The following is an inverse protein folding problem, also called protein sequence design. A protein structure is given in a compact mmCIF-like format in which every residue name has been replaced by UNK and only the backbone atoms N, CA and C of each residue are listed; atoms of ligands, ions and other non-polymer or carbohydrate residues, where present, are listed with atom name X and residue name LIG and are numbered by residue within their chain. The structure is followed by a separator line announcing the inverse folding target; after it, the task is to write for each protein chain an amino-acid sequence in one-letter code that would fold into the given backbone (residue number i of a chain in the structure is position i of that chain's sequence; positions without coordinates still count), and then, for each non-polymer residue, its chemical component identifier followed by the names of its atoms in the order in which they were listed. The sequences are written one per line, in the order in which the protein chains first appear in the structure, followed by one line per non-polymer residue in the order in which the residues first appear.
data_IF_337802135042
#
_entry.id   IF_337802135042
#
_cell.length_a   1.000
_cell.length_b   1.000
_cell.length_c   1.000
_cell.angle_alpha   90.00
_cell.angle_beta   90.00
_cell.angle_gamma   90.00
#
_symmetry.space_group_name_H-M   'P 1'
#
loop_
_entity.id
_entity.type
_entity.pdbx_description
1 polymer ?
#
# COMPACT_ATOMS: atom_id res chain seq x y z
N UNK A 1 11.59 -4.84 12.58
CA UNK A 1 10.82 -4.28 11.13
C UNK A 1 9.56 -3.58 12.34
N UNK A 2 9.31 -2.31 10.87
CA UNK A 2 8.34 -1.37 11.92
C UNK A 2 7.27 -1.60 11.15
N UNK A 3 6.47 -1.73 11.83
CA UNK A 3 4.81 -1.63 11.20
C UNK A 3 3.90 -0.59 11.59
N UNK A 4 3.13 -0.42 10.17
CA UNK A 4 2.51 0.92 10.19
C UNK A 4 0.74 1.21 9.81
N UNK A 5 0.15 1.86 9.94
CA UNK A 5 -1.14 1.68 9.19
C UNK A 5 -0.52 2.67 7.52
N UNK A 6 -1.26 2.36 6.85
CA UNK A 6 -0.75 3.55 5.47
C UNK A 6 -2.26 3.30 5.03
N UNK A 7 -2.21 4.98 4.76
CA UNK A 7 -3.52 5.68 4.44
C UNK A 7 -2.89 6.12 2.99
N UNK A 8 -4.14 6.11 2.14
CA UNK A 8 -4.07 6.53 0.63
C UNK A 8 -4.69 5.97 -0.47
N UNK A 9 -5.01 6.97 -1.01
CA UNK A 9 -6.09 6.69 -2.23
C UNK A 9 -5.39 5.50 -3.27
N UNK A 10 -6.02 4.22 -3.14
CA UNK A 10 -5.72 3.37 -4.08
C UNK A 10 -5.67 3.84 -5.48
N UNK A 11 -4.53 3.67 -6.46
CA UNK A 11 -4.56 3.92 -8.08
C UNK A 11 -4.73 2.60 -8.48
N UNK A 12 -4.33 1.74 -8.51
CA UNK A 12 -4.22 0.75 -9.64
C UNK A 12 -3.40 -0.86 -8.62
N UNK A 13 -3.72 -1.61 -9.14
CA UNK A 13 -2.77 -2.89 -8.89
C UNK A 13 -1.92 -3.24 -9.82
N UNK A 14 -0.76 -3.10 -9.94
CA UNK A 14 0.13 -3.85 -10.91
C UNK A 14 0.52 -5.23 -10.84
N UNK A 15 0.66 -5.73 -11.61
CA UNK A 15 1.27 -7.48 -12.18
C UNK A 15 1.96 -7.20 -12.86
N UNK A 16 3.67 -8.06 -12.49
CA UNK A 16 4.81 -8.09 -13.21
C UNK A 16 4.84 -9.38 -12.59
N UNK A 17 6.36 -9.94 -13.87
CA UNK A 17 6.86 -11.08 -13.88
C UNK A 17 7.85 -10.68 -12.97
N UNK A 18 8.82 -11.25 -12.25
CA UNK A 18 10.16 -11.30 -11.91
C UNK A 18 11.22 -11.86 -12.96
N UNK A 19 11.95 -11.38 -13.45
CA UNK A 19 12.61 -12.08 -14.64
C UNK A 19 13.58 -12.93 -14.30
N UNK A 20 14.24 -12.86 -12.78
CA UNK A 20 15.15 -13.64 -12.10
C UNK A 20 14.59 -14.91 -12.02
N UNK A 21 13.17 -14.73 -11.10
CA UNK A 21 13.10 -15.84 -10.37
C UNK A 21 11.36 -16.63 -11.45
N UNK A 22 11.21 -15.93 -12.08
CA UNK A 22 9.77 -16.40 -13.29
C UNK A 22 8.53 -16.14 -11.86
N UNK A 23 8.35 -15.27 -10.70
CA UNK A 23 7.22 -15.82 -9.91
C UNK A 23 6.80 -14.46 -10.13
N UNK A 24 5.35 -14.39 -9.83
CA UNK A 24 4.46 -13.17 -10.37
C UNK A 24 4.85 -12.12 -8.86
N UNK A 25 4.85 -10.25 -9.40
CA UNK A 25 5.11 -9.97 -8.68
C UNK A 25 4.44 -8.64 -8.95
N UNK A 26 3.36 -8.53 -7.37
CA UNK A 26 2.32 -7.49 -7.35
C UNK A 26 2.32 -6.52 -6.34
N UNK A 27 2.30 -5.30 -7.17
CA UNK A 27 2.22 -3.87 -6.22
C UNK A 27 1.41 -2.62 -6.23
N UNK A 28 0.65 -2.69 -5.05
CA UNK A 28 0.07 -1.73 -5.19
C UNK A 28 0.19 -0.24 -5.30
N UNK A 29 -0.06 0.42 -5.83
CA UNK A 29 0.30 2.05 -6.37
C UNK A 29 -0.87 2.92 -5.67
N UNK A 30 -0.08 3.73 -5.00
CA UNK A 30 -1.53 4.32 -3.94
C UNK A 30 -0.21 6.21 -4.36
N UNK A 31 -1.69 7.29 -4.58
CA UNK A 31 -1.61 8.78 -4.75
C UNK A 31 -0.97 8.51 -3.26
N UNK A 32 -0.18 9.82 -3.09
CA UNK A 32 0.73 10.47 -2.01
C UNK A 32 0.93 11.50 -2.41
N UNK A 33 1.42 12.37 -1.52
CA UNK A 33 2.19 13.94 -1.68
C UNK A 33 3.19 13.98 -0.91
N UNK A 34 4.09 14.72 -0.78
CA UNK A 34 5.16 15.41 -0.18
C UNK A 34 5.81 16.60 -0.30
N UNK A 35 6.25 17.42 0.73
CA UNK A 35 6.24 18.78 0.40
C UNK A 35 7.92 18.80 -0.18
N UNK A 36 7.78 19.69 -0.92
CA UNK A 36 9.11 20.03 -2.01
C UNK A 36 9.75 21.29 -1.61
N UNK A 37 10.78 21.06 -1.02
CA UNK A 37 11.40 22.27 -0.43
C UNK A 37 11.39 23.39 -1.92
N UNK A 38 11.95 22.85 -2.87
CA UNK A 38 12.32 23.61 -4.23
C UNK A 38 11.47 24.94 -4.73
N UNK A 39 10.08 24.06 -4.66
CA UNK A 39 9.13 24.17 -5.24
C UNK A 39 8.56 25.14 -3.79
N UNK A 40 8.41 24.91 -2.46
CA UNK A 40 7.81 25.77 -1.25
C UNK A 40 6.34 25.32 -1.79
N UNK A 41 5.43 23.71 -2.02
CA UNK A 41 4.55 23.29 -2.04
C UNK A 41 4.43 22.11 -2.06
N UNK A 42 3.11 21.50 -1.32
CA UNK A 42 3.13 20.11 -1.79
C UNK A 42 2.84 19.30 -3.56
N UNK A 43 3.55 18.60 -3.45
CA UNK A 43 3.74 18.03 -4.79
C UNK A 43 2.98 16.84 -4.57
N UNK A 44 2.14 16.06 -5.97
CA UNK A 44 1.59 14.73 -5.62
C UNK A 44 2.85 13.85 -6.38
N UNK A 45 2.79 12.23 -5.50
CA UNK A 45 3.40 11.17 -5.83
C UNK A 45 2.81 10.43 -5.61
N UNK A 46 3.83 9.14 -6.10
CA UNK A 46 2.61 7.62 -5.90
C UNK A 46 4.09 7.05 -5.12
N UNK A 47 3.08 6.18 -4.55
CA UNK A 47 3.85 4.85 -3.42
C UNK A 47 3.84 3.82 -3.83
N UNK A 48 4.76 2.97 -4.27
CA UNK A 48 4.05 1.22 -4.21
C UNK A 48 4.17 0.95 -3.13
N UNK A 49 3.47 -0.25 -3.12
CA UNK A 49 3.16 -1.07 -1.84
C UNK A 49 3.26 -2.30 -2.43
N UNK A 50 4.54 -3.24 -1.65
CA UNK A 50 4.45 -4.87 -2.65
C UNK A 50 3.46 -5.50 -1.52
N UNK A 51 2.49 -6.14 -2.22
CA UNK A 51 1.92 -7.32 -2.07
C UNK A 51 2.34 -8.52 -2.13
N UNK A 52 2.64 -9.19 -1.21
CA UNK A 52 3.73 -10.53 -0.48
C UNK A 52 3.05 -11.38 -0.93
N UNK A 53 3.44 -12.82 -1.55
CA UNK A 53 3.13 -13.92 -1.65
C UNK A 53 2.26 -14.78 -0.92
N UNK A 54 2.08 -14.15 0.08
CA UNK A 54 0.92 -15.20 0.93
C UNK A 54 0.02 -14.03 1.13
N UNK A 55 -0.32 -12.84 0.31
CA UNK A 55 -1.40 -12.10 -0.12
C UNK A 55 -1.94 -12.17 -1.40
N UNK A 56 -1.64 -12.93 -2.11
CA UNK A 56 -1.88 -12.45 -3.77
C UNK A 56 -2.99 -13.16 -4.16
N UNK A 57 -3.93 -13.72 -3.00
CA UNK A 57 -4.95 -13.77 -3.26
C UNK A 57 -6.32 -12.95 -3.28
N UNK A 58 -5.82 -11.68 -2.85
CA UNK A 58 -6.13 -10.48 -2.47
C UNK A 58 -6.39 -9.63 -3.50
N UNK A 59 -5.93 -9.69 -4.61
CA UNK A 59 -5.81 -9.24 -5.99
C UNK A 59 -7.07 -8.75 -6.33
N UNK A 60 -8.23 -9.63 -6.06
CA UNK A 60 -9.63 -9.27 -6.66
C UNK A 60 -10.22 -7.96 -5.50
N UNK A 61 -10.16 -8.29 -4.58
CA UNK A 61 -10.56 -7.40 -2.67
C UNK A 61 -9.95 -6.15 -3.57
N UNK A 62 -8.56 -5.69 -3.81
CA UNK A 62 -8.03 -4.13 -4.11
C UNK A 62 -8.52 -3.75 -5.16
N UNK A 63 -8.58 -4.88 -6.36
CA UNK A 63 -8.86 -4.08 -7.79
C UNK A 63 -10.18 -4.00 -7.29
N UNK A 64 -10.99 -4.20 -6.51
CA UNK A 64 -12.49 -3.17 -6.11
C UNK A 64 -12.57 -1.96 -5.46
N UNK A 65 -11.32 -2.30 -4.86
CA UNK A 65 -11.31 -0.61 -4.20
C UNK A 65 -10.31 0.16 -4.96
N UNK A 66 -10.24 -0.04 -6.14
CA UNK A 66 -9.21 1.09 -7.31
C UNK A 66 -10.34 2.27 -6.94
N UNK A 67 -9.33 3.29 -6.53
CA UNK A 67 -10.07 4.96 -6.79
C UNK A 67 -10.23 5.16 -5.02
N UNK A 68 -10.01 4.53 -4.25
CA UNK A 68 -10.77 4.13 -2.82
C UNK A 68 -9.70 4.91 -2.27
N UNK A 69 -10.14 5.68 -1.09
CA UNK A 69 -8.88 5.50 0.27
C UNK A 69 -9.05 4.50 1.32
N UNK A 70 -8.22 3.81 1.67
CA UNK A 70 -7.92 2.85 2.34
C UNK A 70 -6.68 2.89 3.42
N UNK A 71 -7.13 2.24 4.41
CA UNK A 71 -5.89 1.77 5.51
C UNK A 71 -5.33 0.55 5.12
N UNK A 72 -4.32 0.90 5.34
CA UNK A 72 -3.74 -0.64 4.84
C UNK A 72 -2.56 -0.89 5.78
N UNK A 73 -2.42 -2.12 6.88
CA UNK A 73 -1.28 -2.57 7.80
C UNK A 73 -0.32 -2.76 6.73
N UNK A 74 1.36 -2.07 7.25
CA UNK A 74 2.53 -2.16 5.88
C UNK A 74 3.65 -2.99 7.04
N UNK A 75 4.44 -3.38 6.92
CA UNK A 75 5.48 -3.46 7.01
C UNK A 75 6.95 -2.52 6.43
N UNK A 76 7.68 -1.81 7.02
CA UNK A 76 8.43 -1.02 6.88
C UNK A 76 10.00 -1.87 6.23
N UNK A 77 10.60 -2.00 5.56
CA UNK A 77 12.00 -2.98 5.40
C UNK A 77 12.88 -2.27 4.70
N UNK A 78 14.51 -2.23 5.30
CA UNK A 78 15.09 -1.59 4.39
C UNK A 78 16.10 -2.36 3.76
N UNK A 79 16.98 -2.15 3.04
CA UNK A 79 18.19 -2.69 2.23
C UNK A 79 19.25 -1.66 1.97
N UNK A 80 20.36 -2.17 1.74
CA UNK A 80 21.98 -1.60 1.62
C UNK A 80 21.78 -0.12 2.18
N UNK A 81 21.75 -0.79 3.93
CA UNK A 81 22.44 -0.03 4.80
C UNK A 81 20.83 1.21 5.03
N UNK A 82 20.45 0.78 4.83
CA UNK A 82 19.06 2.05 4.74
C UNK A 82 18.61 3.16 3.65
N UNK A 83 19.56 2.87 2.57
CA UNK A 83 19.81 3.58 1.88
C UNK A 83 18.34 2.92 0.70
N UNK A 84 17.84 1.87 0.51
CA UNK A 84 16.50 1.43 0.06
C UNK A 84 15.37 0.90 1.06
N UNK A 85 14.18 1.94 0.82
CA UNK A 85 12.96 1.57 1.80
C UNK A 85 12.01 0.55 1.08
N UNK A 86 11.73 0.28 1.33
CA UNK A 86 10.61 -0.37 0.84
C UNK A 86 9.06 -0.63 1.89
N UNK A 87 7.75 -0.48 1.38
CA UNK A 87 6.30 -0.77 1.85
C UNK A 87 6.29 -2.32 1.52
N UNK A 88 5.74 -3.00 1.99
CA UNK A 88 4.48 -4.65 1.77
C UNK A 88 3.57 -4.44 3.16
N UNK A 89 2.93 -5.29 2.34
CA UNK A 89 1.40 -5.45 3.13
C UNK A 89 2.24 -6.70 4.56
N UNK A 90 1.25 -6.41 5.36
CA UNK A 90 1.46 -7.19 6.97
C UNK A 90 0.07 -7.55 7.02
N UNK A 91 0.32 -8.49 8.25
CA UNK A 91 -1.04 -9.27 8.80
C UNK A 91 -1.11 -9.97 7.73
N UNK A 92 -2.74 -9.86 7.67
CA UNK A 92 -3.43 -10.86 6.68
C UNK A 92 -3.38 -10.21 5.28
N UNK A 93 -2.57 -8.75 5.10
CA UNK A 93 -2.86 -8.39 4.06
C UNK A 93 -3.97 -7.49 3.50
N UNK A 94 -5.43 -7.25 4.67
CA UNK A 94 -6.52 -6.93 4.16
C UNK A 94 -6.46 -5.76 4.71
N UNK A 95 -7.00 -4.67 3.87
CA UNK A 95 -7.41 -3.18 4.59
C UNK A 95 -8.22 -2.97 5.63
N UNK A 96 -7.92 -2.21 6.44
CA UNK A 96 -8.82 -1.85 7.52
C UNK A 96 -9.98 -1.53 6.99
N UNK A 97 -11.24 -1.77 8.17
CA UNK A 97 -12.51 -1.05 8.02
C UNK A 97 -12.89 -0.05 9.03
N UNK A 98 -11.99 0.77 9.14
CA UNK A 98 -12.20 2.12 10.35
C UNK A 98 -13.70 2.45 10.40
N UNK A 99 -13.62 2.86 8.70
CA UNK A 99 -14.85 3.36 8.10
C UNK A 99 -15.94 3.17 8.52
N UNK A 100 -16.01 1.35 8.69
CA UNK A 100 -17.74 1.03 9.01
C UNK A 100 -17.98 0.72 9.94
N UNK A 101 -16.53 0.99 11.29
CA UNK A 101 -16.92 0.96 12.74
C UNK A 101 -17.37 2.20 12.87
N UNK A 102 -17.57 3.12 12.23
CA UNK A 102 -18.66 4.07 12.53
C UNK A 102 -19.65 4.66 12.65
N UNK A 103 -20.15 3.31 11.42
CA UNK A 103 -21.20 3.40 11.49
C UNK A 103 -22.15 2.34 11.99
N UNK A 104 -21.43 1.74 12.92
CA UNK A 104 -22.23 1.00 13.53
C UNK A 104 -22.30 0.99 14.66
N UNK A 105 -22.00 2.09 14.12
CA UNK A 105 -21.77 2.19 14.83
C UNK A 105 -22.30 2.66 15.34
N UNK A 106 -21.85 2.79 14.59
CA UNK A 106 -22.18 2.45 14.66
C UNK A 106 -22.75 2.81 15.00
N UNK A 107 -22.65 3.30 15.09
CA UNK A 107 -23.17 3.17 15.12
C UNK A 107 -23.58 2.50 15.40
N UNK A 108 -23.82 2.91 15.62
CA UNK A 108 -24.13 2.46 15.70
C UNK A 108 -24.65 2.01 16.26
#
# INVERSE_FOLDING_TARGET
MSKYIFNAKLLQVETSVDQKTGLPKIRLVFASQRFDKGLDQIVPVSQNVTLIEGHHHLVPTFNALKGKEIYLPIEISTMMNGMQIFYKTAHDGRPLNLVDNKNEKSIP
#
